data_IF_198958101269
#
_entry.id   IF_198958101269
#
_cell.length_a   1.000
_cell.length_b   1.000
_cell.length_c   1.000
_cell.angle_alpha   90.00
_cell.angle_beta   90.00
_cell.angle_gamma   90.00
#
_symmetry.space_group_name_H-M   'P 1'
#
loop_
_entity.id
_entity.type
_entity.pdbx_description
1 polymer ?
#
# COMPACT_ATOMS: atom_id res chain seq x y z
N UNK A 1 -10.08 -18.47 14.70
CA UNK A 1 -8.44 -17.86 14.98
C UNK A 1 -7.83 -18.10 13.92
N UNK A 2 -7.00 -17.00 13.53
CA UNK A 2 -6.17 -16.67 12.73
C UNK A 2 -4.85 -17.91 13.01
N UNK A 3 -4.30 -18.19 12.00
CA UNK A 3 -2.83 -18.93 12.38
C UNK A 3 -2.11 -18.67 11.10
N UNK A 4 -0.46 -18.36 11.47
CA UNK A 4 0.59 -18.37 10.33
C UNK A 4 0.74 -19.39 10.14
N UNK A 5 0.48 -20.11 9.19
CA UNK A 5 0.69 -21.61 8.69
C UNK A 5 2.16 -21.72 7.57
N UNK A 6 2.38 -20.45 7.02
CA UNK A 6 3.88 -20.70 6.16
C UNK A 6 4.27 -19.17 5.73
N UNK A 7 5.79 -19.02 6.19
CA UNK A 7 6.41 -17.84 5.93
C UNK A 7 8.01 -18.05 5.09
N UNK A 8 8.29 -16.91 4.38
CA UNK A 8 9.70 -17.07 3.39
C UNK A 8 10.00 -15.81 3.53
N UNK A 9 11.45 -15.47 3.29
CA UNK A 9 11.99 -14.11 2.33
C UNK A 9 12.05 -14.66 1.08
N UNK A 10 11.73 -13.07 0.48
CA UNK A 10 11.77 -13.74 -1.39
C UNK A 10 13.13 -13.49 -1.62
N UNK A 11 13.64 -13.59 -3.05
CA UNK A 11 14.64 -13.60 -3.43
C UNK A 11 14.97 -11.97 -4.18
N UNK A 12 15.63 -11.35 -3.12
CA UNK A 12 15.63 -10.60 -3.32
C UNK A 12 16.97 -9.76 -3.50
N UNK A 13 17.56 -9.35 -4.34
CA UNK A 13 18.96 -8.94 -5.17
C UNK A 13 19.91 -7.99 -4.91
N UNK A 14 18.96 -7.35 -3.97
CA UNK A 14 19.35 -5.75 -3.92
C UNK A 14 20.12 -5.32 -2.75
N UNK A 15 20.96 -4.90 -2.47
CA UNK A 15 20.80 -4.17 -0.96
C UNK A 15 20.06 -3.71 0.51
N UNK A 16 19.38 -2.53 -0.71
CA UNK A 16 18.19 -2.59 0.46
C UNK A 16 16.71 -3.23 -1.03
N UNK A 17 15.61 -3.05 -0.12
CA UNK A 17 14.61 -3.18 -1.18
C UNK A 17 13.06 -2.76 0.15
N UNK A 18 11.98 -2.46 -0.71
CA UNK A 18 10.90 -1.79 0.54
C UNK A 18 9.48 -1.85 -0.89
N UNK A 19 8.21 -1.57 0.14
CA UNK A 19 7.40 -1.70 -0.20
C UNK A 19 6.80 -2.56 -1.76
N UNK A 20 7.03 -3.69 -1.09
CA UNK A 20 6.18 -4.74 -1.31
C UNK A 20 4.78 -4.81 -2.29
N UNK A 21 4.54 -5.35 -2.72
CA UNK A 21 2.91 -5.71 -3.21
C UNK A 21 2.74 -7.76 -3.42
N UNK A 22 1.61 -8.08 -3.48
CA UNK A 22 1.16 -9.39 -3.89
C UNK A 22 0.22 -9.64 -4.87
N UNK A 23 0.42 -10.28 -6.14
CA UNK A 23 -1.39 -10.89 -6.31
C UNK A 23 -1.24 -12.21 -6.65
N UNK A 24 -2.51 -13.04 -7.04
CA UNK A 24 -2.31 -14.22 -7.56
C UNK A 24 -2.65 -14.32 -9.30
N UNK A 25 -1.91 -14.72 -9.92
CA UNK A 25 -1.61 -15.35 -11.58
C UNK A 25 -1.84 -16.59 -11.63
N UNK A 26 -2.74 -17.14 -12.58
CA UNK A 26 -2.77 -18.64 -13.27
C UNK A 26 -2.52 -19.65 -12.08
N UNK A 27 -3.15 -19.04 -10.94
CA UNK A 27 -2.95 -20.19 -9.17
C UNK A 27 -1.39 -19.73 -8.54
N UNK A 28 -0.68 -18.84 -9.05
CA UNK A 28 0.66 -19.04 -8.44
C UNK A 28 0.74 -17.31 -7.66
N UNK A 29 1.34 -17.52 -6.52
CA UNK A 29 1.53 -16.12 -6.53
C UNK A 29 2.63 -15.16 -7.10
N UNK A 30 2.27 -13.39 -7.55
CA UNK A 30 3.27 -13.13 -8.14
C UNK A 30 3.86 -11.56 -7.01
N UNK A 31 4.93 -11.23 -6.94
CA UNK A 31 5.22 -10.63 -5.80
C UNK A 31 6.09 -9.38 -7.26
N UNK A 32 6.01 -8.14 -6.30
CA UNK A 32 6.55 -7.18 -6.78
C UNK A 32 7.14 -5.85 -5.59
N UNK A 33 8.58 -5.58 -5.35
CA UNK A 33 8.74 -4.65 -4.81
C UNK A 33 9.90 -3.42 -5.49
N UNK A 34 10.31 -2.47 -4.76
CA UNK A 34 11.20 -1.68 -5.57
C UNK A 34 12.77 -1.84 -4.71
N UNK A 35 13.60 -1.74 -5.21
CA UNK A 35 15.07 -2.05 -4.90
C UNK A 35 16.07 -1.30 -5.45
N UNK A 36 17.60 -1.46 -4.37
CA UNK A 36 18.69 -0.67 -5.08
C UNK A 36 19.39 -0.31 -4.09
N UNK A 37 20.62 0.64 -4.16
CA UNK A 37 21.05 0.80 -3.09
C UNK A 37 20.64 1.57 -1.90
N UNK A 38 19.96 2.55 -1.64
CA UNK A 38 18.91 2.98 -0.84
C UNK A 38 17.84 3.12 -1.60
N UNK A 39 16.62 3.52 -1.14
CA UNK A 39 15.04 4.02 -1.47
C UNK A 39 15.82 5.81 -1.86
N UNK A 40 15.34 6.30 -2.81
CA UNK A 40 14.94 7.44 -3.63
C UNK A 40 17.05 7.80 -3.98
N UNK A 41 16.97 6.89 -4.61
CA UNK A 41 18.24 6.47 -5.15
C UNK A 41 18.04 6.60 -6.90
N UNK A 42 18.78 7.24 -7.80
CA UNK A 42 18.42 6.47 -9.38
C UNK A 42 18.76 5.17 -9.16
N UNK A 43 19.24 4.35 -9.25
CA UNK A 43 19.50 3.41 -9.18
C UNK A 43 18.08 2.21 -8.45
N UNK A 44 16.99 2.87 -7.92
CA UNK A 44 15.87 1.75 -7.23
C UNK A 44 15.37 1.45 -8.62
N UNK A 45 14.84 0.38 -8.86
CA UNK A 45 14.23 -0.40 -10.12
C UNK A 45 12.93 -0.72 -9.10
N UNK A 46 12.41 -1.57 -10.00
CA UNK A 46 10.78 -2.33 -9.91
C UNK A 46 11.19 -3.74 -9.93
N UNK A 47 10.84 -4.79 -9.60
CA UNK A 47 11.92 -6.11 -9.31
C UNK A 47 9.88 -6.47 -9.44
N UNK A 48 10.17 -7.72 -10.26
CA UNK A 48 8.65 -8.65 -10.46
C UNK A 48 9.58 -10.41 -9.93
N UNK A 49 8.78 -11.20 -9.37
CA UNK A 49 8.87 -12.27 -9.07
C UNK A 49 7.61 -13.16 -9.21
N UNK A 50 7.80 -14.03 -10.54
CA UNK A 50 6.80 -15.17 -10.35
C UNK A 50 7.77 -16.70 -11.14
N UNK A 51 7.01 -17.22 -10.20
CA UNK A 51 7.62 -18.67 -10.04
C UNK A 51 9.27 -18.59 -9.62
N UNK A 52 10.05 -19.20 -10.16
CA UNK A 52 11.07 -18.96 -10.08
C UNK A 52 12.05 -18.41 -10.93
N UNK A 53 11.25 -17.14 -11.44
CA UNK A 53 12.54 -16.14 -12.21
C UNK A 53 11.97 -14.83 -11.94
N UNK A 54 12.79 -13.79 -11.72
CA UNK A 54 12.62 -12.46 -11.25
C UNK A 54 13.18 -11.96 -12.67
N UNK A 55 12.08 -10.72 -12.93
CA UNK A 55 12.40 -9.68 -13.55
C UNK A 55 12.30 -8.07 -13.25
N UNK A 56 13.37 -7.21 -13.75
CA UNK A 56 12.93 -5.37 -13.47
C UNK A 56 12.70 -4.80 -14.64
N UNK A 57 12.53 -3.68 -14.18
CA UNK A 57 12.16 -2.86 -15.12
C UNK A 57 13.85 -1.98 -15.79
N UNK A 58 14.91 -2.55 -14.89
CA UNK A 58 15.92 -2.13 -15.60
C UNK A 58 16.42 -0.52 -14.79
N UNK A 59 17.52 -0.24 -14.85
CA UNK A 59 17.98 0.93 -14.05
C UNK A 59 18.24 1.99 -15.02
N UNK A 60 18.43 2.05 -16.34
CA UNK A 60 18.40 3.30 -17.35
C UNK A 60 17.10 4.34 -17.01
N UNK A 61 17.39 4.66 -15.81
CA UNK A 61 16.42 5.77 -15.77
C UNK A 61 17.46 6.78 -14.53
N UNK A 62 17.03 8.07 -14.79
CA UNK A 62 17.90 9.00 -13.40
C UNK A 62 16.96 9.50 -12.24
N UNK A 63 16.32 8.48 -12.17
CA UNK A 63 15.46 9.10 -10.91
C UNK A 63 14.78 7.42 -10.29
N UNK A 64 14.31 7.06 -9.62
CA UNK A 64 13.69 6.46 -8.78
C UNK A 64 12.72 5.53 -9.33
N UNK A 65 12.45 4.48 -9.07
CA UNK A 65 11.29 4.06 -8.99
C UNK A 65 10.65 3.42 -7.85
N UNK A 66 9.32 3.85 -7.21
CA UNK A 66 8.64 3.77 -6.22
C UNK A 66 7.12 2.84 -6.33
N UNK A 67 6.96 2.43 -4.77
CA UNK A 67 5.56 1.40 -4.83
C UNK A 67 4.87 1.04 -5.76
N UNK A 68 5.48 -0.52 -6.17
CA UNK A 68 5.27 -1.59 -7.16
C UNK A 68 3.60 -2.12 -6.84
N UNK A 69 2.47 -2.00 -7.35
CA UNK A 69 1.28 -2.70 -6.54
C UNK A 69 1.15 -3.36 -7.94
N UNK A 70 0.97 -4.74 -7.51
CA UNK A 70 -0.02 -5.67 -8.08
C UNK A 70 -1.20 -5.96 -7.97
N UNK A 71 -2.37 -5.92 -8.69
CA UNK A 71 -3.96 -5.81 -9.05
C UNK A 71 -4.14 -6.47 -9.87
N UNK A 72 -5.40 -7.47 -9.80
CA UNK A 72 -6.10 -8.16 -10.94
C UNK A 72 -7.17 -6.98 -11.47
N UNK A 73 -8.01 -7.04 -12.53
CA UNK A 73 -8.63 -6.62 -12.90
C UNK A 73 -9.36 -7.48 -14.69
N UNK A 74 -10.56 -7.72 -14.32
CA UNK A 74 -11.17 -8.44 -15.06
C UNK A 74 -10.56 -10.28 -15.52
N UNK A 75 -9.55 -10.44 -14.48
CA UNK A 75 -8.61 -11.45 -15.12
C UNK A 75 -7.15 -11.58 -15.67
N UNK A 76 -6.94 -10.02 -15.82
CA UNK A 76 -5.67 -9.53 -16.25
C UNK A 76 -5.18 -9.24 -14.76
N UNK A 77 -3.73 -9.17 -15.22
CA UNK A 77 -2.54 -8.74 -14.08
C UNK A 77 -2.20 -7.42 -14.41
N UNK A 78 -2.26 -6.55 -13.17
CA UNK A 78 -1.54 -6.05 -14.05
C UNK A 78 -0.37 -5.00 -12.55
N UNK A 79 0.14 -4.76 -13.56
CA UNK A 79 1.68 -3.60 -11.93
C UNK A 79 1.45 -2.36 -12.49
N UNK A 80 1.19 -1.49 -11.34
CA UNK A 80 1.56 -0.03 -11.13
C UNK A 80 2.58 0.07 -10.41
N UNK A 81 3.18 1.36 -10.81
CA UNK A 81 4.65 1.72 -10.24
C UNK A 81 4.61 3.68 -10.34
N UNK A 82 5.55 3.82 -9.58
CA UNK A 82 5.99 5.46 -9.77
C UNK A 82 6.98 5.72 -9.66
N UNK A 83 7.43 7.14 -10.81
CA UNK A 83 8.57 7.36 -11.49
C UNK A 83 8.79 8.87 -10.69
N UNK A 84 9.81 8.89 -10.38
CA UNK A 84 10.59 10.48 -9.73
C UNK A 84 11.51 10.14 -9.11
N UNK A 85 11.71 11.90 -8.79
CA UNK A 85 13.19 11.90 -7.34
C UNK A 85 12.32 12.08 -6.28
N UNK A 86 11.46 12.68 -6.16
CA UNK A 86 10.62 12.66 -5.08
C UNK A 86 9.43 12.26 -5.04
N UNK A 87 8.60 12.06 -3.83
CA UNK A 87 6.96 11.79 -3.63
C UNK A 87 5.94 13.02 -4.33
N UNK A 88 6.53 14.30 -4.51
CA UNK A 88 5.82 15.19 -4.69
C UNK A 88 5.65 15.07 -6.67
N UNK A 89 7.06 14.64 -6.89
CA UNK A 89 7.07 14.50 -8.19
C UNK A 89 6.37 13.29 -9.42
N UNK A 90 5.60 12.83 -8.50
CA UNK A 90 5.54 11.17 -9.11
C UNK A 90 4.63 10.91 -10.28
N UNK A 91 5.07 10.60 -11.27
CA UNK A 91 4.93 10.05 -12.20
C UNK A 91 4.34 8.33 -12.24
N UNK A 92 2.70 8.31 -12.20
CA UNK A 92 2.35 7.02 -12.75
C UNK A 92 2.42 6.31 -14.15
N UNK A 93 3.11 4.85 -13.94
CA UNK A 93 3.25 3.82 -14.75
C UNK A 93 2.04 2.64 -14.33
N UNK A 94 1.39 2.10 -15.58
CA UNK A 94 0.95 1.14 -15.30
C UNK A 94 0.92 0.20 -16.91
N UNK A 95 1.17 -1.11 -16.23
CA UNK A 95 1.77 -1.88 -17.10
C UNK A 95 0.95 -3.52 -17.09
N UNK A 96 0.07 -3.75 -18.34
CA UNK A 96 -0.54 -5.14 -18.40
C UNK A 96 0.64 -6.37 -18.26
N UNK A 97 0.64 -6.81 -17.80
CA UNK A 97 1.83 -7.97 -17.28
C UNK A 97 0.97 -9.26 -17.27
N UNK A 98 -0.08 -9.39 -17.70
CA UNK A 98 -1.30 -10.60 -17.85
C UNK A 98 -0.07 -11.48 -18.35
N UNK A 99 0.45 -12.10 -19.51
CA UNK A 99 1.30 -12.65 -20.03
C UNK A 99 2.58 -12.82 -19.46
N UNK A 100 2.68 -12.77 -18.24
CA UNK A 100 4.32 -12.70 -17.36
C UNK A 100 4.83 -13.96 -17.13
N UNK A 101 4.57 -14.91 -17.90
CA UNK A 101 5.03 -16.18 -18.38
C UNK A 101 6.48 -16.10 -19.55
N UNK A 102 5.33 -15.09 -20.59
CA UNK A 102 6.43 -15.16 -21.85
C UNK A 102 6.89 -13.70 -21.31
N UNK A 103 7.06 -12.68 -20.62
CA UNK A 103 7.80 -11.36 -20.84
C UNK A 103 8.57 -11.84 -20.01
N UNK A 104 9.94 -11.58 -21.31
CA UNK A 104 11.42 -11.30 -21.10
C UNK A 104 11.80 -10.43 -20.49
N UNK A 105 11.31 -8.84 -20.91
CA UNK A 105 11.88 -7.85 -20.34
C UNK A 105 10.79 -7.35 -20.17
N UNK A 106 10.30 -6.25 -19.07
CA UNK A 106 9.15 -5.39 -18.80
C UNK A 106 9.44 -4.17 -19.04
N UNK A 107 10.73 -3.93 -19.65
CA UNK A 107 10.66 -2.61 -20.07
C UNK A 107 10.06 -2.58 -21.93
N UNK A 108 9.90 -3.72 -22.30
CA UNK A 108 9.21 -3.94 -23.82
C UNK A 108 8.02 -3.92 -23.46
N UNK A 109 7.39 -4.26 -22.32
CA UNK A 109 5.48 -3.96 -22.46
C UNK A 109 5.44 -2.61 -22.43
N UNK A 110 3.72 -2.62 -23.39
CA UNK A 110 3.51 -1.37 -23.66
C UNK A 110 3.01 -0.60 -21.59
N UNK A 111 3.20 0.80 -21.51
CA UNK A 111 3.27 1.40 -20.58
C UNK A 111 2.02 2.26 -21.13
N UNK A 112 0.76 2.55 -20.21
CA UNK A 112 0.41 3.49 -19.76
C UNK A 112 0.86 4.65 -18.85
N UNK A 113 1.16 5.67 -19.16
CA UNK A 113 1.37 6.45 -18.21
C UNK A 113 0.40 8.00 -18.22
N UNK A 114 -0.25 8.13 -16.65
CA UNK A 114 -1.25 8.76 -16.12
C UNK A 114 -0.87 10.38 -16.19
N UNK A 115 -1.59 11.17 -16.52
CA UNK A 115 -1.29 12.62 -16.32
C UNK A 115 -0.75 13.20 -15.40
N UNK A 116 0.12 13.71 -15.19
CA UNK A 116 0.36 14.49 -13.87
C UNK A 116 -0.40 14.96 -13.13
N UNK A 117 -0.37 14.60 -11.66
CA UNK A 117 -1.29 14.53 -10.47
C UNK A 117 -2.20 13.50 -10.58
N UNK A 118 -2.16 12.76 -11.26
CA UNK A 118 -2.82 11.58 -11.16
C UNK A 118 -2.23 10.33 -10.50
N UNK A 119 -2.58 9.86 -9.09
CA UNK A 119 -1.79 8.82 -8.31
C UNK A 119 -2.05 7.42 -8.70
N UNK A 120 -3.06 7.09 -9.27
CA UNK A 120 -3.77 5.71 -9.24
C UNK A 120 -3.58 5.37 -7.78
N UNK A 121 -3.94 3.95 -7.75
CA UNK A 121 -3.32 3.62 -6.22
C UNK A 121 -1.88 4.17 -5.73
N UNK A 122 -1.80 4.22 -4.48
CA UNK A 122 -0.24 4.70 -4.26
C UNK A 122 0.47 3.35 -3.43
N UNK A 123 -0.07 3.33 -2.83
CA UNK A 123 0.41 1.95 -1.75
C UNK A 123 -0.43 0.81 -1.79
N UNK A 124 -1.68 0.88 -1.72
CA UNK A 124 -2.70 -0.51 -1.38
C UNK A 124 -3.56 -0.56 -2.83
N UNK A 125 -3.83 -1.69 -2.78
CA UNK A 125 -4.30 -2.06 -3.96
C UNK A 125 -5.36 -1.17 -4.34
N UNK A 126 -6.49 -1.17 -5.58
CA UNK A 126 -7.66 -1.37 -5.78
C UNK A 126 -8.75 -1.63 -5.72
N UNK A 127 -9.79 -1.57 -5.76
CA UNK A 127 -11.13 -2.53 -5.69
C UNK A 127 -11.67 -1.99 -7.03
N UNK A 128 -12.31 -3.08 -7.22
CA UNK A 128 -12.79 -3.22 -8.73
C UNK A 128 -14.70 -3.53 -8.17
N UNK A 129 -15.46 -2.97 -8.78
CA UNK A 129 -16.78 -3.18 -8.37
C UNK A 129 -17.42 -2.77 -9.89
N UNK A 130 -18.33 -3.56 -10.38
CA UNK A 130 -19.12 -3.49 -11.14
C UNK A 130 -18.79 -2.95 -12.35
N UNK A 131 -17.35 -2.96 -13.01
CA UNK A 131 -16.20 -2.52 -13.69
C UNK A 131 -15.43 -1.31 -13.65
N UNK A 132 -15.98 -0.62 -12.46
CA UNK A 132 -15.45 0.65 -11.81
C UNK A 132 -14.25 0.50 -10.89
N UNK A 133 -13.18 1.21 -10.99
CA UNK A 133 -12.12 0.60 -10.23
C UNK A 133 -11.58 1.83 -9.24
N UNK A 134 -11.97 1.70 -7.86
CA UNK A 134 -11.58 2.87 -7.03
C UNK A 134 -10.37 2.71 -6.40
N UNK A 135 -9.37 3.68 -6.49
CA UNK A 135 -8.28 4.10 -6.02
C UNK A 135 -7.78 4.65 -4.96
N UNK A 136 -7.31 4.31 -3.90
CA UNK A 136 -6.60 4.89 -2.98
C UNK A 136 -5.44 5.90 -3.30
N UNK A 137 -5.74 7.05 -3.23
CA UNK A 137 -4.59 7.89 -4.16
C UNK A 137 -4.23 8.98 -2.70
N UNK A 138 -3.06 9.36 -3.09
CA UNK A 138 -1.97 10.61 -2.09
C UNK A 138 -0.78 11.45 -2.76
N UNK A 139 -0.92 12.78 -2.22
CA UNK A 139 -0.01 13.22 -2.73
C UNK A 139 1.09 13.52 -1.23
N UNK A 140 2.62 13.42 -1.37
CA UNK A 140 3.21 13.56 -0.14
C UNK A 140 3.82 14.65 -0.27
N UNK A 141 4.26 15.90 0.28
CA UNK A 141 5.24 16.83 0.13
C UNK A 141 5.83 17.44 1.13
N UNK A 142 6.97 18.07 1.23
CA UNK A 142 8.06 18.42 2.69
C UNK A 142 6.99 18.80 3.65
N UNK A 143 5.50 19.50 3.68
CA UNK A 143 5.04 20.50 4.90
C UNK A 143 3.41 19.89 4.78
N UNK A 144 3.02 19.59 3.19
CA UNK A 144 1.55 18.75 3.58
C UNK A 144 1.12 17.41 2.94
N UNK A 145 0.14 16.55 3.40
CA UNK A 145 -0.28 15.39 2.70
C UNK A 145 -1.56 15.14 2.42
N UNK A 146 -2.31 14.65 1.60
CA UNK A 146 -3.53 15.04 1.26
C UNK A 146 -3.57 13.28 0.58
N UNK A 147 -4.95 13.21 0.91
CA UNK A 147 -5.64 12.15 0.15
C UNK A 147 -6.83 12.40 -0.39
N UNK A 148 -7.39 11.27 -1.43
CA UNK A 148 -8.26 11.58 -2.05
C UNK A 148 -8.67 9.83 -3.03
N UNK A 149 -9.51 9.60 -3.36
CA UNK A 149 -10.31 8.45 -3.89
C UNK A 149 -10.22 8.99 -5.10
N UNK A 150 -9.30 8.50 -6.04
CA UNK A 150 -9.81 8.81 -7.96
C UNK A 150 -10.59 6.79 -8.52
N UNK A 151 -11.20 7.28 -9.50
CA UNK A 151 -12.08 6.10 -9.86
C UNK A 151 -12.11 6.28 -11.47
N UNK A 152 -11.84 4.74 -11.81
CA UNK A 152 -11.52 4.53 -13.29
C UNK A 152 -12.15 3.38 -13.94
N UNK A 153 -12.61 3.68 -15.31
CA UNK A 153 -12.48 2.63 -16.08
C UNK A 153 -11.67 2.00 -16.76
N UNK A 154 -11.66 0.40 -16.80
CA UNK A 154 -10.67 -0.12 -18.19
C UNK A 154 -11.23 -0.16 -19.32
N UNK A 155 -10.52 0.57 -20.20
CA UNK A 155 -11.28 0.43 -21.64
C UNK A 155 -10.31 0.57 -22.73
N UNK A 156 -10.56 -0.08 -23.92
CA UNK A 156 -9.51 -0.10 -25.01
C UNK A 156 -8.42 0.07 -24.61
N UNK A 157 -7.93 -1.12 -23.49
CA UNK A 157 -6.25 -1.27 -22.72
C UNK A 157 -5.72 -0.39 -22.34
N UNK A 158 -6.72 0.88 -21.71
CA UNK A 158 -6.36 1.80 -20.97
C UNK A 158 -7.37 2.20 -19.70
N UNK A 159 -6.82 2.79 -18.65
CA UNK A 159 -7.20 3.12 -17.49
C UNK A 159 -8.00 4.81 -18.11
N UNK A 160 -9.25 4.83 -17.56
CA UNK A 160 -9.56 6.25 -18.24
C UNK A 160 -10.14 6.56 -16.59
N UNK A 161 -9.74 7.94 -16.32
CA UNK A 161 -10.16 8.64 -14.94
C UNK A 161 -11.83 8.88 -15.13
N UNK A 162 -12.65 8.36 -14.09
CA UNK A 162 -13.81 8.96 -14.30
C UNK A 162 -14.22 10.34 -13.31
N UNK A 163 -13.44 9.72 -12.21
CA UNK A 163 -13.96 10.88 -10.84
C UNK A 163 -12.41 10.85 -10.00
N UNK A 164 -12.59 12.21 -9.37
CA UNK A 164 -11.57 12.42 -8.31
C UNK A 164 -12.24 12.96 -7.02
N UNK A 165 -12.19 12.31 -5.88
CA UNK A 165 -13.33 12.80 -4.71
C UNK A 165 -12.74 14.11 -4.14
N UNK A 166 -13.24 15.02 -3.45
CA UNK A 166 -12.35 15.71 -2.39
C UNK A 166 -11.30 16.14 -2.36
N UNK A 167 -10.71 16.21 -1.53
CA UNK A 167 -9.13 16.21 -1.04
C UNK A 167 -9.58 15.61 0.70
N UNK A 168 -9.28 14.40 1.20
CA UNK A 168 -9.14 13.81 1.95
C UNK A 168 -8.38 14.36 3.15
N UNK A 169 -8.58 15.48 3.85
CA UNK A 169 -7.31 15.93 5.03
C UNK A 169 -8.06 15.73 6.15
N UNK A 170 -7.02 16.23 7.35
CA UNK A 170 -7.36 16.42 8.67
C UNK A 170 -6.52 17.86 9.34
N UNK A 171 -7.05 18.53 10.09
CA UNK A 171 -6.35 19.30 10.53
C UNK A 171 -5.10 19.10 11.59
N UNK A 172 -4.14 20.04 11.31
CA UNK A 172 -2.44 19.78 11.69
C UNK A 172 -2.76 19.87 13.11
N UNK A 173 -1.78 18.82 13.55
CA UNK A 173 -1.31 19.18 15.32
C UNK A 173 -0.08 19.47 15.19
N UNK A 174 0.28 20.94 16.24
CA UNK A 174 1.76 20.63 16.90
C UNK A 174 2.08 19.90 17.92
N UNK A 175 3.20 19.07 17.80
CA UNK A 175 3.84 18.59 18.69
C UNK A 175 5.60 18.57 18.69
N UNK A 176 5.80 18.41 19.95
CA UNK A 176 7.40 18.46 19.73
C UNK A 176 8.02 16.60 19.77
N UNK A 177 9.24 17.02 19.16
CA UNK A 177 10.65 16.01 19.37
C UNK A 177 11.29 16.10 20.17
N UNK A 178 11.81 14.98 21.22
CA UNK A 178 12.70 15.01 21.73
C UNK A 178 13.92 14.80 20.89
N UNK A 179 15.15 15.42 20.63
CA UNK A 179 16.14 15.26 19.96
C UNK A 179 17.43 15.04 21.19
N UNK A 180 18.23 14.52 20.57
CA UNK A 180 19.30 13.91 21.78
C UNK A 180 20.36 15.17 21.84
N UNK A 181 20.45 16.09 20.59
CA UNK A 181 21.30 16.82 20.57
C UNK A 181 20.87 17.90 20.58
N UNK A 182 19.28 18.55 20.38
CA UNK A 182 19.13 19.68 20.16
C UNK A 182 17.90 20.08 21.30
N UNK A 183 17.34 18.76 21.84
CA UNK A 183 16.45 18.66 22.98
C UNK A 183 14.88 18.62 22.31
N UNK A 184 14.38 19.61 22.60
CA UNK A 184 12.85 19.49 22.58
C UNK A 184 12.59 20.24 21.43
N UNK A 185 12.14 20.08 19.91
CA UNK A 185 12.53 20.55 18.80
C UNK A 185 10.63 20.89 18.75
N UNK A 186 9.80 21.78 18.40
CA UNK A 186 8.64 22.15 17.68
C UNK A 186 8.21 21.33 16.53
N UNK A 187 7.20 20.93 16.51
CA UNK A 187 6.67 19.87 14.41
C UNK A 187 5.36 20.31 14.50
N UNK A 188 5.23 19.78 13.15
CA UNK A 188 3.70 19.75 12.63
C UNK A 188 3.66 18.70 11.99
N UNK A 189 2.31 18.04 12.04
CA UNK A 189 1.74 17.28 11.48
C UNK A 189 1.53 17.56 9.76
N UNK A 190 1.62 16.58 9.46
CA UNK A 190 1.64 16.63 7.50
C UNK A 190 0.09 16.30 6.96
N UNK A 191 -0.12 15.58 7.80
CA UNK A 191 -1.63 14.66 7.33
C UNK A 191 -1.63 12.96 7.04
N UNK A 192 -2.43 13.13 6.18
CA UNK A 192 -2.95 11.55 5.94
C UNK A 192 -2.76 10.95 4.54
N UNK A 193 -2.27 9.93 4.36
CA UNK A 193 -1.62 9.46 3.06
C UNK A 193 -2.02 8.15 2.97
N UNK A 194 -1.82 7.45 1.73
CA UNK A 194 -1.85 6.18 1.50
C UNK A 194 -3.38 5.46 1.91
N UNK A 195 -4.54 5.81 1.45
CA UNK A 195 -5.65 4.92 2.09
C UNK A 195 -5.33 4.02 1.27
N UNK A 196 -5.97 2.55 2.32
CA UNK A 196 -6.19 1.27 2.25
C UNK A 196 -8.04 1.25 2.08
N UNK A 197 -8.59 0.29 0.99
CA UNK A 197 -9.95 0.45 0.72
C UNK A 197 -10.88 -0.66 1.00
N UNK A 198 -11.56 -0.72 1.45
CA UNK A 198 -12.76 -1.87 1.53
C UNK A 198 -14.22 -1.38 1.06
N UNK A 199 -14.68 -2.21 0.60
CA UNK A 199 -16.01 -2.34 0.29
C UNK A 199 -17.05 -3.19 0.92
N UNK A 200 -17.96 -2.96 2.09
CA UNK A 200 -18.06 -3.76 3.16
C UNK A 200 -19.80 -4.51 2.24
N UNK A 201 -20.89 -5.37 2.83
CA UNK A 201 -21.92 -6.10 2.20
C UNK A 201 -22.67 -5.40 1.63
N UNK A 202 -22.55 -4.12 2.54
CA UNK A 202 -23.93 -2.91 1.93
C UNK A 202 -23.79 -2.01 0.71
N UNK A 203 -22.09 -2.31 -0.16
CA UNK A 203 -21.54 -1.68 -0.93
C UNK A 203 -21.37 -0.67 -0.55
N UNK A 204 -20.82 -0.26 0.53
CA UNK A 204 -20.62 1.06 1.02
C UNK A 204 -18.66 1.04 1.03
N UNK A 205 -18.07 2.16 0.54
CA UNK A 205 -17.04 2.21 0.34
C UNK A 205 -16.37 2.72 0.98
N UNK A 206 -15.23 2.48 1.85
CA UNK A 206 -14.54 2.55 3.31
C UNK A 206 -12.93 3.20 3.22
N UNK A 207 -12.54 3.79 4.00
CA UNK A 207 -10.93 3.87 3.91
C UNK A 207 -10.03 4.07 5.39
N UNK A 208 -9.10 3.43 5.42
CA UNK A 208 -7.89 4.06 6.60
C UNK A 208 -7.07 4.30 5.81
N UNK A 209 -6.56 5.07 6.50
CA UNK A 209 -5.48 6.59 6.09
C UNK A 209 -4.30 6.11 7.48
N UNK A 210 -3.19 5.88 6.71
CA UNK A 210 -1.87 6.02 7.51
C UNK A 210 -1.72 7.60 7.66
N UNK A 211 -1.09 7.48 9.16
CA UNK A 211 -1.01 9.28 9.75
C UNK A 211 0.59 9.79 9.77
N UNK A 212 0.86 10.78 9.30
CA UNK A 212 2.19 11.85 9.74
C UNK A 212 2.59 11.58 11.49
N UNK A 213 4.10 11.86 11.39
CA UNK A 213 4.00 11.48 13.19
C UNK A 213 3.45 13.38 13.82
N UNK A 214 3.05 13.09 15.29
CA UNK A 214 2.07 13.89 15.68
C UNK A 214 0.48 13.42 16.06
N UNK A 215 0.12 13.19 14.81
CA UNK A 215 -0.85 12.28 14.53
C UNK A 215 -1.07 10.67 15.35
N UNK A 216 -0.33 10.07 15.01
CA UNK A 216 0.05 8.85 15.74
C UNK A 216 -1.43 7.88 15.32
N UNK A 217 -2.26 8.47 14.82
CA UNK A 217 -3.31 7.64 14.82
C UNK A 217 -3.95 6.90 13.34
N UNK A 218 -4.04 5.50 13.02
CA UNK A 218 -4.98 4.92 12.10
C UNK A 218 -6.46 6.29 11.85
N UNK A 219 -6.77 6.52 10.51
CA UNK A 219 -7.79 7.77 10.23
C UNK A 219 -9.26 6.75 9.73
N UNK A 220 -9.65 6.82 9.30
CA UNK A 220 -10.80 6.86 9.10
C UNK A 220 -12.15 7.27 8.65
N UNK A 221 -12.42 7.25 7.44
CA UNK A 221 -13.21 8.00 6.49
C UNK A 221 -13.83 6.68 5.66
N UNK A 222 -15.36 6.95 4.97
CA UNK A 222 -16.66 6.18 4.47
C UNK A 222 -17.19 7.04 3.64
N UNK A 223 -17.57 6.62 2.28
CA UNK A 223 -18.21 6.95 1.43
C UNK A 223 -19.68 7.03 1.44
N UNK A 224 -20.24 8.33 1.55
CA UNK A 224 -21.83 8.25 1.67
C UNK A 224 -22.39 8.08 0.19
N UNK A 225 -23.91 7.18 0.09
CA UNK A 225 -24.16 7.18 -0.73
C UNK A 225 -24.93 8.28 -1.33
N UNK A 226 -25.16 9.20 -2.11
CA UNK A 226 -25.65 9.87 -2.76
C UNK A 226 -26.81 9.78 -3.76
N UNK A 227 -27.71 10.17 -3.77
CA UNK A 227 -29.30 9.66 -4.87
C UNK A 227 -28.68 9.16 -5.83
N UNK A 228 -29.78 8.04 -5.99
CA UNK A 228 -29.56 7.06 -7.22
C UNK A 228 -28.58 7.50 -8.20
N UNK A 229 -27.40 7.46 -8.68
CA UNK A 229 -26.25 7.25 -9.77
C UNK A 229 -25.09 8.15 -9.71
N UNK A 230 -24.59 9.44 -8.74
CA UNK A 230 -23.54 9.65 -8.57
C UNK A 230 -22.70 8.72 -8.05
N UNK A 231 -21.37 8.77 -8.13
CA UNK A 231 -19.77 8.02 -7.84
C UNK A 231 -19.66 8.00 -6.57
N UNK A 232 -19.31 7.20 -5.92
CA UNK A 232 -18.63 6.91 -4.61
C UNK A 232 -17.74 7.98 -4.26
N UNK A 233 -16.78 8.12 -4.91
CA UNK A 233 -15.66 9.08 -5.06
C UNK A 233 -16.09 10.56 -4.76
N UNK A 234 -17.46 10.94 -4.54
CA UNK A 234 -17.75 12.33 -4.39
C UNK A 234 -17.85 12.74 -2.94
N UNK A 235 -19.12 11.87 -2.19
CA UNK A 235 -19.44 12.32 -1.10
C UNK A 235 -18.46 11.04 0.11
N UNK A 236 -17.27 11.66 0.82
CA UNK A 236 -17.10 11.20 1.82
C UNK A 236 -16.95 11.80 3.10
N UNK A 237 -17.14 11.15 4.41
CA UNK A 237 -17.17 11.85 5.86
C UNK A 237 -15.67 12.41 6.15
N UNK A 238 -16.12 13.53 6.85
CA UNK A 238 -14.28 13.97 7.54
C UNK A 238 -13.65 12.94 8.12
N UNK A 239 -12.66 12.64 7.63
CA UNK A 239 -11.96 11.60 8.47
C UNK A 239 -11.74 12.05 9.59
N UNK A 240 -11.46 10.48 10.32
CA UNK A 240 -11.80 10.63 11.72
C UNK A 240 -10.97 9.91 12.38
N UNK A 241 -10.24 9.87 13.79
CA UNK A 241 -9.13 9.18 14.01
C UNK A 241 -9.85 8.22 14.63
N UNK A 242 -8.92 6.53 14.59
CA UNK A 242 -9.55 5.67 14.82
C UNK A 242 -9.03 5.34 16.77
N UNK A 243 -9.02 4.11 17.09
CA UNK A 243 -8.75 3.71 18.40
C UNK A 243 -7.13 3.36 18.20
N UNK A 244 -6.92 2.33 16.67
CA UNK A 244 -5.54 2.16 16.49
C UNK A 244 -4.81 3.27 16.30
N UNK A 245 -3.34 3.07 16.81
CA UNK A 245 -2.46 3.61 16.67
C UNK A 245 -1.45 3.29 15.57
N UNK A 246 -0.68 4.51 14.85
CA UNK A 246 0.37 4.62 13.78
C UNK A 246 1.47 5.34 14.05
N UNK A 247 2.42 4.43 14.10
CA UNK A 247 4.15 5.22 13.93
C UNK A 247 4.44 5.79 12.67
N UNK A 248 3.11 6.89 11.98
CA UNK A 248 3.53 6.71 10.69
C UNK A 248 4.25 5.72 9.54
N UNK A 249 3.18 4.71 9.78
CA UNK A 249 3.71 3.43 8.76
C UNK A 249 2.13 3.07 7.92
N UNK A 250 3.10 2.68 6.78
CA UNK A 250 1.98 2.08 5.89
C UNK A 250 0.76 0.88 6.58
N UNK A 251 -0.02 0.81 6.12
CA UNK A 251 -1.43 -0.33 6.25
C UNK A 251 -1.60 -0.97 5.51
N UNK A 252 -2.17 -1.74 5.69
CA UNK A 252 -3.79 -2.76 4.58
C UNK A 252 -4.35 -3.17 5.45
N UNK A 253 -5.48 -3.36 4.59
CA UNK A 253 -6.83 -4.35 4.73
C UNK A 253 -6.98 -5.32 3.92
N UNK A 254 -7.62 -6.34 4.39
CA UNK A 254 -8.75 -7.03 3.83
C UNK A 254 -10.28 -7.13 3.60
N UNK A 255 -11.18 -6.98 3.06
CA UNK A 255 -12.31 -7.86 3.79
C UNK A 255 -13.17 -8.25 2.48
N UNK A 256 -13.49 -9.92 3.11
CA UNK A 256 -13.99 -10.90 2.75
C UNK A 256 -15.25 -11.94 3.92
N UNK A 257 -15.99 -12.07 3.23
CA UNK A 257 -16.92 -12.91 4.22
C UNK A 257 -17.45 -12.15 5.58
N UNK A 258 -17.60 -10.59 5.01
CA UNK A 258 -18.01 -10.22 5.82
C UNK A 258 -17.14 -9.84 7.25
N UNK A 259 -15.63 -10.19 6.90
CA UNK A 259 -14.93 -10.27 7.73
C UNK A 259 -13.87 -8.68 7.11
N UNK A 260 -13.39 -7.94 8.80
CA UNK A 260 -12.35 -7.03 8.21
C UNK A 260 -10.94 -7.33 8.45
N UNK A 261 -9.74 -7.74 8.11
CA UNK A 261 -8.76 -7.53 8.29
C UNK A 261 -7.74 -6.14 8.28
N UNK A 262 -7.37 -6.14 9.59
CA UNK A 262 -6.26 -4.73 9.39
C UNK A 262 -4.79 -5.37 9.68
N UNK A 263 -3.92 -4.87 8.54
CA UNK A 263 -2.32 -5.56 8.76
C UNK A 263 -2.25 -3.39 8.93
N UNK A 264 -1.17 -3.75 10.19
CA UNK A 264 -0.67 -2.46 11.12
C UNK A 264 0.47 -2.97 12.21
N UNK A 265 1.53 -1.53 12.47
CA UNK A 265 2.30 -1.46 13.40
C UNK A 265 1.27 -0.63 14.96
N UNK A 266 1.23 -1.59 15.78
CA UNK A 266 0.82 -0.64 16.69
C UNK A 266 1.03 -0.32 18.09
N UNK A 267 1.56 0.66 17.32
CA UNK A 267 2.54 1.65 18.23
C UNK A 267 2.46 3.01 17.99
N UNK A 268 3.21 4.27 18.65
CA UNK A 268 3.43 5.71 18.22
C UNK A 268 4.51 5.76 17.67
N UNK A 269 5.31 5.37 18.03
CA UNK A 269 6.65 5.54 17.61
C UNK A 269 7.61 3.82 16.50
N UNK A 270 7.44 3.25 17.23
CA UNK A 270 7.85 2.22 15.89
C UNK A 270 7.25 1.20 15.28
N UNK A 271 8.02 0.45 13.82
CA UNK A 271 7.38 0.40 13.07
C UNK A 271 7.45 -1.15 13.45
N UNK A 272 7.23 -1.59 14.19
CA UNK A 272 6.94 -2.89 15.08
C UNK A 272 6.10 -3.13 16.30
N UNK A 273 5.66 -4.08 16.89
CA UNK A 273 5.54 -4.78 15.99
C UNK A 273 4.77 -4.93 14.91
N UNK A 274 4.95 -5.91 14.04
CA UNK A 274 3.58 -6.09 12.94
C UNK A 274 2.82 -7.25 13.35
N UNK A 275 1.24 -6.52 12.99
CA UNK A 275 0.25 -7.80 13.96
C UNK A 275 -0.87 -7.10 12.55
N UNK A 276 -1.55 -8.62 12.89
CA UNK A 276 -3.02 -8.65 11.68
C UNK A 276 -4.00 -8.57 12.89
N UNK A 277 -5.16 -7.96 12.95
CA UNK A 277 -6.23 -7.73 13.52
C UNK A 277 -7.46 -7.95 12.73
N UNK A 278 -8.27 -8.94 13.36
CA UNK A 278 -9.82 -9.63 12.54
C UNK A 278 -10.65 -8.43 13.53
N UNK A 279 -11.10 -7.82 12.68
CA UNK A 279 -12.21 -6.16 13.17
C UNK A 279 -14.13 -6.46 12.82
N UNK A 280 -14.80 -6.42 14.15
CA UNK A 280 -16.20 -5.95 14.14
C UNK A 280 -16.38 -4.95 13.31
N UNK A 281 -17.64 -4.91 13.19
CA UNK A 281 -18.22 -3.30 12.01
C UNK A 281 -17.97 -2.28 12.92
N UNK A 282 -17.90 -2.12 14.31
CA UNK A 282 -17.68 -0.94 15.43
C UNK A 282 -15.75 -0.99 15.15
N UNK A 283 -15.07 -1.63 14.62
CA UNK A 283 -13.62 -1.49 14.71
C UNK A 283 -13.08 -2.02 16.15
N UNK A 284 -13.97 -3.26 16.70
CA UNK A 284 -13.21 -3.48 18.22
C UNK A 284 -12.91 -4.65 17.60
N UNK A 285 -11.42 -5.40 18.29
CA UNK A 285 -10.61 -6.47 17.94
C UNK A 285 -11.58 -7.78 18.20
N UNK A 286 -11.64 -8.64 17.76
CA UNK A 286 -12.07 -10.01 17.65
C UNK A 286 -11.20 -11.07 17.66
N UNK A 287 -10.11 -11.53 16.71
CA UNK A 287 -8.61 -11.98 17.18
C UNK A 287 -7.69 -11.11 16.21
N UNK A 288 -6.52 -11.78 16.40
CA UNK A 288 -5.15 -11.41 16.69
C UNK A 288 -4.29 -12.11 16.38
N UNK A 289 -3.38 -12.25 15.54
CA UNK A 289 -1.64 -12.67 15.20
C UNK A 289 -0.96 -11.42 15.12
N UNK A 290 -0.07 -11.53 15.94
CA UNK A 290 1.44 -10.80 15.81
C UNK A 290 1.74 -12.11 14.41
N UNK A 291 2.50 -11.12 13.77
CA UNK A 291 3.26 -11.69 12.39
C UNK A 291 4.61 -11.75 12.87
N UNK A 292 5.47 -10.52 13.15
CA UNK A 292 6.38 -10.68 13.46
C UNK A 292 6.65 -9.42 14.74
N UNK A 293 7.05 -10.15 16.21
CA UNK A 293 7.10 -9.03 17.30
C UNK A 293 8.62 -7.88 16.78
N UNK A 294 9.38 -8.22 16.61
CA UNK A 294 10.92 -7.12 15.92
C UNK A 294 11.95 -7.82 14.90
N UNK A 295 12.52 -7.23 13.99
CA UNK A 295 13.83 -8.10 13.43
C UNK A 295 14.32 -8.83 14.22
N UNK A 296 15.00 -10.03 13.89
CA UNK A 296 15.83 -11.15 14.71
C UNK A 296 16.96 -10.38 14.60
N UNK A 297 17.49 -10.41 15.80
CA UNK A 297 18.56 -9.88 16.41
C UNK A 297 20.12 -10.65 15.49
N UNK A 298 19.47 -12.05 15.10
CA UNK A 298 20.64 -12.77 14.51
C UNK A 298 20.63 -12.06 13.06
N UNK A 299 20.00 -12.11 11.95
CA UNK A 299 19.69 -10.99 10.89
C UNK A 299 19.68 -9.76 10.53
N UNK A 300 21.17 -9.44 10.22
CA UNK A 300 21.62 -8.28 9.56
C UNK A 300 20.61 -7.81 8.99
N UNK A 301 19.86 -6.19 9.25
CA UNK A 301 19.57 -5.86 8.71
C UNK A 301 19.53 -3.78 8.38
N UNK A 302 19.22 -3.27 7.72
CA UNK A 302 19.50 -1.78 7.82
C UNK A 302 18.72 -1.37 8.99
N UNK A 303 17.90 -1.58 8.74
CA UNK A 303 16.89 -1.00 10.11
C UNK A 303 15.68 -1.66 10.77
N UNK A 304 15.30 -1.42 11.95
CA UNK A 304 14.66 -2.23 12.69
C UNK A 304 12.96 -2.24 12.38
N UNK A 305 13.01 -1.74 11.43
CA UNK A 305 11.39 -1.74 10.74
C UNK A 305 10.70 -3.21 10.26
N UNK A 306 9.85 -3.12 10.66
CA UNK A 306 8.45 -4.16 9.54
C UNK A 306 7.47 -3.37 9.43
N UNK A 307 7.47 -3.45 8.16
CA UNK A 307 6.83 -1.96 7.19
C UNK A 307 6.45 -2.17 5.91
N UNK A 308 5.14 -1.24 5.93
CA UNK A 308 4.50 -1.42 4.40
C UNK A 308 3.71 -2.77 3.77
N UNK A 309 2.97 -3.21 4.75
CA UNK A 309 2.49 -4.66 4.43
C UNK A 309 1.78 -4.52 2.88
N UNK A 310 1.26 -5.67 2.56
CA UNK A 310 0.10 -5.50 1.51
C UNK A 310 0.13 -7.11 1.43
N UNK A 311 -1.45 -7.06 1.79
CA UNK A 311 -2.27 -8.25 1.82
C UNK A 311 -3.64 -8.70 1.13
N UNK A 312 -3.31 -9.84 0.70
CA UNK A 312 -4.55 -10.08 -0.20
C UNK A 312 -5.31 -11.71 -0.04
N UNK A 313 -6.35 -11.52 -0.30
CA UNK A 313 -7.21 -12.83 0.39
C UNK A 313 -7.04 -13.78 -1.13
N UNK A 314 -6.40 -14.73 -0.75
CA UNK A 314 -6.72 -15.81 -2.30
C UNK A 314 -7.11 -17.63 -1.20
N UNK A 315 -8.07 -18.52 -2.02
CA UNK A 315 -8.13 -19.50 -1.61
C UNK A 315 -8.88 -19.63 -0.06
N UNK A 316 -9.30 -18.88 0.87
CA UNK A 316 -10.02 -18.60 2.34
C UNK A 316 -8.32 -18.50 2.87
N UNK A 317 -7.60 -17.80 2.23
CA UNK A 317 -6.09 -17.59 3.42
C UNK A 317 -6.11 -16.20 2.99
N UNK A 318 -5.51 -15.80 3.92
CA UNK A 318 -4.52 -14.37 3.85
C UNK A 318 -3.01 -14.07 3.75
N UNK A 319 -2.56 -13.57 2.35
CA UNK A 319 -1.32 -13.81 1.62
C UNK A 319 -0.89 -12.18 2.02
N UNK A 320 0.40 -12.30 3.07
CA UNK A 320 0.82 -11.09 3.55
C UNK A 320 2.17 -10.86 2.77
N UNK A 321 2.89 -9.80 2.12
CA UNK A 321 4.10 -9.43 1.88
C UNK A 321 4.61 -8.37 2.63
N UNK A 322 5.45 -7.90 3.49
CA UNK A 322 6.25 -6.84 4.12
C UNK A 322 7.27 -6.40 3.76
N UNK A 323 7.66 -4.94 4.09
CA UNK A 323 9.47 -5.15 4.49
C UNK A 323 10.00 -5.11 5.74
N UNK A 324 10.69 -6.44 5.82
CA UNK A 324 11.72 -6.74 6.79
C UNK A 324 13.19 -5.97 6.78
N UNK A 325 13.59 -5.48 7.81
CA UNK A 325 14.33 -4.23 8.47
C UNK A 325 15.14 -3.19 6.80
N UNK A 326 14.58 -3.20 6.03
CA UNK A 326 14.76 -2.50 4.73
C UNK A 326 15.76 -3.39 3.70
N UNK A 327 15.76 -4.83 3.96
CA UNK A 327 17.21 -5.41 3.52
C UNK A 327 15.81 -6.35 2.81
N UNK A 328 15.06 -7.40 3.32
CA UNK A 328 14.21 -8.17 2.83
C UNK A 328 12.49 -7.86 2.41
N UNK A 329 12.19 -8.80 1.80
CA UNK A 329 10.72 -9.22 1.94
C UNK A 329 10.57 -10.48 2.04
N UNK A 330 9.13 -10.43 3.35
CA UNK A 330 8.86 -11.49 4.32
C UNK A 330 7.59 -11.61 3.03
N UNK A 331 7.35 -12.95 2.83
CA UNK A 331 6.05 -13.93 2.64
C UNK A 331 5.43 -14.55 3.73
N UNK A 332 4.13 -14.39 3.92
CA UNK A 332 3.50 -14.98 5.34
C UNK A 332 1.99 -15.20 4.40
N UNK A 333 1.49 -16.76 4.75
CA UNK A 333 0.12 -17.08 4.56
C UNK A 333 -0.36 -17.57 6.06
N UNK A 334 -1.47 -17.06 5.86
CA UNK A 334 -2.06 -17.02 6.80
C UNK A 334 -3.51 -17.58 7.36
N UNK A 335 -4.09 -18.23 8.11
CA UNK A 335 -5.13 -19.55 8.14
C UNK A 335 -5.83 -18.49 9.00
N UNK A 336 -7.68 -18.20 8.09
CA UNK A 336 -8.68 -17.29 8.95
C UNK A 336 -9.63 -18.46 8.93
#
# INVERSE_FOLDING_TARGET
>A
MMKIIDRKFLSVQTPSCHASSIAFHSGYPVFAWFGGQREGLPDSSIYVEYKDGIRNLGTNVQVSHWNPILFNNGGELFLVYKVGKFCDSWQTFILNITDIENIGDLNKVKKQVLHAGLNFAVKTKPIEKDGVIYCGSSAETMFDWASWIETYIYKEDEFVLLERSLPLAVPKKHYKINHPIYGSISSTSMGIIQPSLWMDSDDVLHAFFRSSSGLSKIYYSKGSHSEKGEPWSRQWSSPSATRFDNPNSGIDVVYVDSRLFLVYNPSLEKRYPLIISELNYKFEVIDEVIVQDKVDSGIRTLTSELSYPYMVEYKNKLHLTYTYGRKFIEYVTIEI
#
